data_IF_383424628453
#
_entry.id   IF_383424628453
#
_cell.length_a   1.000
_cell.length_b   1.000
_cell.length_c   1.000
_cell.angle_alpha   90.00
_cell.angle_beta   90.00
_cell.angle_gamma   90.00
#
_symmetry.space_group_name_H-M   'P 1'
#
loop_
_entity.id
_entity.type
_entity.pdbx_description
1 polymer ?
#
# COMPACT_ATOMS: atom_id res chain seq x y z
N UNK A 1 51.85 17.90 -36.92
CA UNK A 1 50.69 17.71 -37.95
C UNK A 1 49.59 18.39 -36.92
N UNK A 2 49.10 19.10 -37.61
CA UNK A 2 47.42 19.64 -36.92
C UNK A 2 46.38 18.67 -37.19
N UNK A 3 45.94 18.20 -36.13
CA UNK A 3 44.83 17.37 -36.66
C UNK A 3 43.36 17.95 -36.68
N UNK A 4 43.25 17.57 -37.87
CA UNK A 4 42.03 18.33 -38.13
C UNK A 4 40.98 17.55 -37.49
N UNK A 5 39.93 18.68 -36.68
CA UNK A 5 39.28 18.45 -35.82
C UNK A 5 37.66 18.72 -36.73
N UNK A 6 37.21 17.70 -36.92
CA UNK A 6 36.07 16.97 -38.01
C UNK A 6 34.66 17.84 -36.97
N UNK A 7 34.22 19.17 -37.41
CA UNK A 7 32.76 19.13 -36.77
C UNK A 7 31.72 18.52 -37.28
N UNK A 8 30.89 18.05 -36.15
CA UNK A 8 29.90 17.45 -36.39
C UNK A 8 28.80 18.21 -37.35
N UNK A 9 28.23 17.33 -38.49
CA UNK A 9 27.20 18.29 -39.33
C UNK A 9 25.86 18.57 -39.12
N UNK A 10 25.56 19.91 -40.23
CA UNK A 10 23.92 20.28 -39.10
C UNK A 10 23.07 19.36 -39.37
N UNK A 11 23.19 18.39 -40.40
CA UNK A 11 21.76 17.50 -40.88
C UNK A 11 21.99 16.17 -39.45
N UNK A 12 23.63 15.93 -38.91
CA UNK A 12 23.41 15.03 -37.80
C UNK A 12 22.94 15.27 -36.59
N UNK A 13 23.12 17.20 -36.27
CA UNK A 13 22.77 17.28 -35.65
C UNK A 13 20.90 16.92 -35.69
N UNK A 14 20.69 17.39 -36.76
CA UNK A 14 18.86 17.13 -36.97
C UNK A 14 18.47 16.17 -36.84
N UNK A 15 19.05 15.40 -37.53
CA UNK A 15 18.90 13.57 -37.47
C UNK A 15 18.34 13.28 -35.87
N UNK A 16 19.39 13.51 -35.35
CA UNK A 16 19.69 13.23 -33.38
C UNK A 16 17.97 13.93 -32.99
N UNK A 17 17.76 15.00 -32.64
CA UNK A 17 16.95 15.20 -32.33
C UNK A 17 16.06 14.91 -32.81
N UNK A 18 15.33 14.49 -34.21
CA UNK A 18 14.33 14.14 -35.02
C UNK A 18 14.11 12.16 -34.47
N UNK A 19 15.30 11.76 -34.15
CA UNK A 19 15.28 10.50 -33.67
C UNK A 19 14.46 10.84 -31.80
N UNK A 20 15.74 11.20 -31.13
CA UNK A 20 14.70 11.84 -29.80
C UNK A 20 13.51 12.12 -29.41
N UNK A 21 12.88 13.10 -30.50
CA UNK A 21 11.28 13.74 -30.74
C UNK A 21 10.47 12.24 -30.88
N UNK A 22 11.11 11.49 -31.48
CA UNK A 22 10.14 10.32 -32.08
C UNK A 22 9.92 9.41 -30.58
N UNK A 23 11.27 9.41 -29.98
CA UNK A 23 11.30 8.19 -28.53
C UNK A 23 10.81 8.96 -27.95
N UNK A 24 10.87 10.16 -27.43
CA UNK A 24 9.96 10.74 -26.39
C UNK A 24 8.39 10.92 -26.40
N UNK A 25 8.14 10.87 -27.90
CA UNK A 25 6.83 11.17 -28.04
C UNK A 25 5.73 9.45 -27.18
N UNK A 26 6.84 8.48 -28.12
CA UNK A 26 6.22 7.06 -27.59
C UNK A 26 6.42 6.76 -25.27
N UNK A 27 7.69 7.55 -25.34
CA UNK A 27 7.59 7.31 -23.84
C UNK A 27 7.40 7.51 -22.62
N UNK A 28 6.67 9.44 -23.02
CA UNK A 28 6.32 10.19 -22.07
C UNK A 28 5.27 9.24 -21.63
N UNK A 29 3.93 8.99 -22.50
CA UNK A 29 2.83 8.58 -21.97
C UNK A 29 3.08 7.52 -20.83
N UNK A 30 4.04 6.22 -21.22
CA UNK A 30 4.38 5.25 -20.27
C UNK A 30 4.59 5.93 -18.89
N UNK A 31 6.07 6.45 -19.22
CA UNK A 31 6.62 7.31 -18.30
C UNK A 31 5.37 7.96 -16.90
N UNK A 32 4.19 8.57 -17.42
CA UNK A 32 3.18 9.66 -16.62
C UNK A 32 2.76 8.65 -16.12
N UNK A 33 1.83 7.18 -16.29
CA UNK A 33 1.09 6.07 -15.69
C UNK A 33 2.09 5.07 -14.96
N UNK A 34 3.76 5.15 -14.77
CA UNK A 34 4.55 4.38 -13.94
C UNK A 34 4.19 4.96 -12.23
N UNK A 35 4.09 6.21 -11.94
CA UNK A 35 4.34 6.76 -10.80
C UNK A 35 2.84 6.02 -10.12
N UNK A 36 1.38 5.79 -10.57
CA UNK A 36 -0.06 5.35 -10.49
C UNK A 36 -0.33 4.18 -10.29
N UNK A 37 0.29 3.31 -11.10
CA UNK A 37 0.88 2.06 -11.14
C UNK A 37 1.49 1.22 -10.11
N UNK A 38 2.18 2.06 -10.20
CA UNK A 38 3.03 1.74 -9.12
C UNK A 38 2.63 1.49 -7.50
N UNK A 39 2.22 2.62 -7.54
CA UNK A 39 1.04 3.24 -6.35
C UNK A 39 0.04 2.06 -5.93
N UNK A 40 -0.62 1.32 -6.94
CA UNK A 40 -1.80 0.99 -7.18
C UNK A 40 -1.19 -0.78 -6.55
N UNK A 41 -0.05 -0.96 -7.17
CA UNK A 41 0.76 -2.26 -6.81
C UNK A 41 0.81 -2.52 -5.05
N UNK A 42 1.34 -1.20 -4.82
CA UNK A 42 1.76 -0.79 -3.28
C UNK A 42 0.46 -1.09 -2.51
N UNK A 43 -0.70 -0.42 -2.91
CA UNK A 43 -1.64 -0.75 -2.25
C UNK A 43 -2.38 -1.95 -2.09
N UNK A 44 -2.30 -2.75 -3.42
CA UNK A 44 -2.64 -3.87 -3.13
C UNK A 44 -2.34 -4.95 -2.21
N UNK A 45 -0.19 -4.70 -2.35
CA UNK A 45 0.37 -5.30 -1.77
C UNK A 45 0.12 -5.10 0.08
N UNK A 46 -0.09 -4.01 0.47
CA UNK A 46 -0.75 -3.78 1.97
C UNK A 46 -1.85 -4.38 1.91
N UNK A 47 -2.62 -4.18 1.13
CA UNK A 47 -3.88 -4.93 1.48
C UNK A 47 -4.51 -6.84 1.56
N UNK A 48 -3.17 -7.27 0.85
CA UNK A 48 -2.60 -8.92 0.92
C UNK A 48 -1.70 -8.84 2.25
N UNK A 49 -0.86 -8.04 2.84
CA UNK A 49 -0.15 -8.41 4.09
C UNK A 49 -1.23 -7.97 5.34
N UNK A 50 -2.36 -6.56 5.37
CA UNK A 50 -3.14 -7.11 6.33
C UNK A 50 -4.22 -8.16 6.54
N UNK A 51 -4.77 -8.63 5.24
CA UNK A 51 -5.56 -10.10 4.98
C UNK A 51 -4.32 -11.28 6.01
N UNK A 52 -4.02 -10.91 5.04
CA UNK A 52 -2.19 -12.61 6.34
C UNK A 52 -2.45 -12.01 7.69
N UNK A 53 -2.33 -11.04 8.14
CA UNK A 53 -1.89 -10.03 9.82
C UNK A 53 -3.39 -10.73 10.45
N UNK A 54 -4.21 -10.38 9.68
CA UNK A 54 -5.26 -10.40 10.86
C UNK A 54 -5.96 -11.96 10.62
N UNK A 55 -5.70 -12.85 9.75
CA UNK A 55 -5.49 -14.08 9.58
C UNK A 55 -4.28 -14.64 10.93
N UNK A 56 -3.39 -14.64 10.88
CA UNK A 56 -2.35 -14.73 11.57
C UNK A 56 -2.44 -14.49 12.89
N UNK A 57 -3.26 -13.57 13.35
CA UNK A 57 -3.49 -13.02 14.80
C UNK A 57 -4.68 -13.21 15.46
N UNK A 58 -6.15 -13.78 14.44
CA UNK A 58 -6.91 -14.53 15.07
C UNK A 58 -6.81 -15.73 15.52
N UNK A 59 -5.97 -16.89 14.19
CA UNK A 59 -5.17 -18.22 14.46
C UNK A 59 -4.58 -18.19 15.79
N UNK A 60 -3.60 -17.15 16.13
CA UNK A 60 -2.84 -17.35 17.69
C UNK A 60 -3.49 -17.14 18.80
N UNK A 61 -4.88 -16.41 18.49
CA UNK A 61 -5.98 -16.11 19.38
C UNK A 61 -6.61 -17.45 20.03
N UNK A 62 -6.80 -18.16 18.81
CA UNK A 62 -7.62 -19.63 18.79
C UNK A 62 -6.44 -20.10 19.54
N UNK A 63 -5.31 -20.15 19.18
CA UNK A 63 -4.42 -21.38 19.45
C UNK A 63 -4.10 -20.80 21.23
N UNK A 64 -4.32 -19.69 21.83
CA UNK A 64 -4.31 -19.37 23.07
C UNK A 64 -5.47 -19.61 23.88
N UNK A 65 -6.38 -20.07 23.27
CA UNK A 65 -7.34 -20.82 24.14
C UNK A 65 -8.41 -19.82 23.70
N UNK A 66 -8.19 -18.72 22.99
CA UNK A 66 -9.68 -17.91 22.44
C UNK A 66 -10.09 -16.90 23.86
N UNK A 67 -9.82 -16.79 24.51
CA UNK A 67 -9.52 -15.27 25.57
C UNK A 67 -8.05 -14.46 25.52
N UNK A 68 -8.75 -13.70 26.35
CA UNK A 68 -7.45 -11.86 26.02
C UNK A 68 -7.87 -11.29 24.96
N UNK A 69 -7.46 -10.08 25.13
CA UNK A 69 -7.23 -9.00 24.26
C UNK A 69 -5.74 -8.37 23.47
N UNK A 70 -4.83 -9.37 23.96
CA UNK A 70 -3.80 -9.58 23.66
C UNK A 70 -2.84 -10.71 22.84
N UNK A 71 -2.38 -10.77 21.76
CA UNK A 71 -1.44 -11.94 21.07
C UNK A 71 -0.43 -11.62 20.93
N UNK A 72 0.44 -12.77 21.21
CA UNK A 72 2.09 -12.11 20.89
C UNK A 72 2.35 -12.84 19.20
N UNK A 73 2.96 -11.80 18.02
CA UNK A 73 2.92 -12.54 16.91
C UNK A 73 4.82 -12.19 16.79
N UNK A 74 5.39 -12.42 15.89
CA UNK A 74 6.80 -12.40 15.56
C UNK A 74 6.73 -11.14 15.95
N UNK A 75 7.81 -10.54 16.83
CA UNK A 75 8.23 -9.01 16.46
C UNK A 75 7.18 -8.14 17.98
N UNK A 76 6.02 -8.56 18.07
CA UNK A 76 5.37 -7.69 18.79
C UNK A 76 4.14 -8.15 19.57
N UNK A 77 3.08 -7.08 20.48
CA UNK A 77 2.01 -8.05 21.00
C UNK A 77 0.99 -7.08 20.36
N UNK A 78 0.13 -7.43 19.55
CA UNK A 78 -1.08 -7.27 18.95
C UNK A 78 -2.31 -7.19 19.72
N UNK A 79 -2.94 -5.65 20.14
CA UNK A 79 -4.55 -5.83 20.84
C UNK A 79 -5.21 -6.12 20.14
N UNK A 80 -6.40 -6.91 20.64
CA UNK A 80 -7.53 -7.36 19.26
C UNK A 80 -8.95 -7.39 20.47
N UNK A 81 -10.23 -7.14 19.40
CA UNK A 81 -11.42 -7.26 19.96
C UNK A 81 -11.51 -8.48 20.31
N UNK A 82 -12.79 -8.80 21.03
CA UNK A 82 -13.03 -9.98 22.01
C UNK A 82 -13.56 -11.17 21.23
N UNK A 83 -13.40 -10.90 20.34
CA UNK A 83 -13.60 -11.90 19.24
C UNK A 83 -12.66 -12.12 18.41
N UNK A 84 -10.80 -12.00 18.99
CA UNK A 84 -9.78 -12.46 19.22
C UNK A 84 -9.16 -12.04 17.18
N UNK A 85 -9.75 -10.59 16.66
CA UNK A 85 -9.03 -10.26 15.38
C UNK A 85 -8.71 -9.06 16.11
N UNK A 86 -8.06 -8.52 15.09
CA UNK A 86 -6.53 -6.88 15.83
C UNK A 86 -7.58 -6.09 15.42
N UNK A 87 -7.57 -4.86 16.69
CA UNK A 87 -8.21 -3.55 16.54
C UNK A 87 -7.61 -2.63 15.64
N UNK A 88 -8.08 -2.01 15.11
CA UNK A 88 -7.98 -1.57 14.10
C UNK A 88 -7.62 0.18 14.73
N UNK A 89 -5.84 0.33 15.16
CA UNK A 89 -5.26 0.84 15.73
C UNK A 89 -3.37 0.38 15.43
N UNK A 90 -2.66 1.29 15.72
CA UNK A 90 -1.14 1.33 16.03
C UNK A 90 -0.92 0.00 16.44
N UNK A 91 -1.35 -0.10 17.39
CA UNK A 91 -1.01 -1.37 18.61
C UNK A 91 -2.08 -2.31 18.26
N UNK A 92 -2.50 -2.57 17.40
CA UNK A 92 -3.76 -3.57 16.80
C UNK A 92 -2.92 -4.20 15.06
N UNK A 93 -3.90 -3.81 14.20
CA UNK A 93 -3.41 -4.19 13.25
C UNK A 93 -2.16 -3.54 12.29
N UNK A 94 -1.35 -2.63 12.90
CA UNK A 94 -0.64 -1.45 12.67
C UNK A 94 0.67 -2.16 13.14
N UNK A 95 0.65 -2.86 14.52
CA UNK A 95 1.47 -3.39 14.94
C UNK A 95 1.98 -5.35 14.51
N UNK A 96 1.23 -5.39 13.15
CA UNK A 96 0.88 -7.10 13.06
C UNK A 96 1.77 -6.56 11.10
N UNK A 97 2.03 -5.46 11.09
CA UNK A 97 2.23 -5.80 9.41
C UNK A 97 3.40 -4.60 9.11
N UNK A 98 4.22 -4.77 8.35
CA UNK A 98 5.10 -3.90 7.74
C UNK A 98 4.11 -2.69 7.27
N UNK A 99 4.30 -1.37 7.61
CA UNK A 99 4.17 0.12 7.18
C UNK A 99 5.00 0.89 6.38
N UNK A 100 6.23 0.17 5.94
CA UNK A 100 7.22 0.83 5.22
C UNK A 100 6.41 1.66 4.12
N UNK A 101 6.51 2.44 3.96
CA UNK A 101 6.17 3.70 3.20
C UNK A 101 5.04 3.73 3.05
N UNK A 102 4.05 3.87 3.94
CA UNK A 102 2.94 3.79 4.24
C UNK A 102 2.62 4.50 5.60
N UNK A 103 1.84 5.69 5.38
CA UNK A 103 1.09 6.19 6.95
C UNK A 103 -0.14 5.47 7.19
N UNK A 104 -0.55 5.16 8.73
CA UNK A 104 -1.48 4.72 9.18
C UNK A 104 -2.27 5.67 9.93
N UNK A 105 -3.76 5.96 10.08
CA UNK A 105 -4.46 6.96 10.22
C UNK A 105 -5.59 5.83 10.80
N UNK A 106 -5.78 5.61 12.18
CA UNK A 106 -7.02 5.50 13.30
C UNK A 106 -7.92 6.49 13.36
N UNK A 107 -8.99 6.29 12.74
CA UNK A 107 -10.16 6.29 12.74
C UNK A 107 -11.41 5.97 14.13
N UNK A 108 -12.66 5.94 14.05
CA UNK A 108 -13.07 5.32 15.19
C UNK A 108 -13.87 3.31 14.74
N UNK A 109 -13.10 2.10 14.96
CA UNK A 109 -13.27 1.18 14.29
C UNK A 109 -12.73 0.75 12.65
N UNK A 110 -11.96 1.72 12.58
CA UNK A 110 -11.03 1.57 11.48
C UNK A 110 -9.83 2.46 11.64
N UNK A 111 -8.93 2.16 10.12
CA UNK A 111 -7.92 2.42 10.73
C UNK A 111 -7.23 2.36 8.49
N UNK A 112 -6.69 3.58 7.84
CA UNK A 112 -6.86 4.32 7.14
C UNK A 112 -5.04 4.35 6.63
N UNK A 113 -4.81 3.22 5.48
CA UNK A 113 -3.10 3.18 5.20
C UNK A 113 -2.93 4.16 3.91
N UNK A 114 -2.19 5.20 4.05
CA UNK A 114 -2.24 5.83 2.44
C UNK A 114 -0.55 5.94 2.34
N UNK A 115 -0.17 5.92 0.86
CA UNK A 115 1.19 5.60 0.71
C UNK A 115 1.84 7.14 1.18
N UNK A 116 3.36 7.04 1.75
CA UNK A 116 3.84 8.60 1.95
C UNK A 116 4.06 9.27 1.10
N UNK A 117 3.93 10.90 1.26
CA UNK A 117 3.63 11.75 0.71
C UNK A 117 2.76 11.19 -0.44
N UNK A 118 1.20 10.66 -0.55
CA UNK A 118 0.33 11.32 -1.26
C UNK A 118 -0.56 12.14 -0.70
N UNK A 119 -0.82 12.80 -1.75
CA UNK A 119 -2.49 14.02 -0.90
C UNK A 119 -3.52 13.80 -1.68
N UNK A 120 -3.50 12.56 -2.52
CA UNK A 120 -5.05 12.45 -2.95
C UNK A 120 -5.78 11.46 -1.97
N UNK A 121 -6.74 11.15 -1.87
CA UNK A 121 -7.88 10.35 -1.42
C UNK A 121 -8.27 9.10 -1.76
N UNK A 122 -7.56 8.78 -3.51
CA UNK A 122 -8.19 7.54 -4.11
C UNK A 122 -6.81 6.31 -4.14
N UNK A 123 -6.06 6.07 -3.15
CA UNK A 123 -5.41 5.19 -2.71
C UNK A 123 -4.64 4.76 -1.54
N UNK A 124 -5.60 4.17 -1.11
CA UNK A 124 -5.63 3.75 0.27
C UNK A 124 -5.95 2.13 0.71
N UNK A 125 -5.32 1.71 1.32
CA UNK A 125 -6.54 0.50 2.26
C UNK A 125 -6.91 1.03 3.37
N UNK A 126 -8.11 0.51 3.76
CA UNK A 126 -8.80 0.87 4.61
C UNK A 126 -8.89 -0.47 5.75
N UNK A 127 -8.93 -0.60 6.82
CA UNK A 127 -8.98 -1.83 7.78
C UNK A 127 -10.06 -1.54 8.20
N UNK A 128 -11.25 -1.82 8.22
CA UNK A 128 -12.31 -1.94 9.40
C UNK A 128 -12.25 -3.18 10.54
N UNK A 129 -12.05 -2.64 11.40
CA UNK A 129 -11.97 -4.22 12.69
C UNK A 129 -13.39 -4.42 13.07
N UNK A 130 -13.42 -5.98 13.35
CA UNK A 130 -14.53 -6.84 13.78
C UNK A 130 -15.62 -6.21 15.03
N UNK A 131 -16.77 -6.07 14.59
CA UNK A 131 -17.64 -5.63 15.33
C UNK A 131 -18.51 -6.82 15.95
N UNK A 132 -17.81 -7.60 17.42
CA UNK A 132 -18.23 -8.88 17.69
C UNK A 132 -19.58 -8.37 18.18
N UNK A 133 -20.19 -7.73 18.11
CA UNK A 133 -21.39 -6.65 18.74
C UNK A 133 -22.49 -6.76 17.61
N UNK A 134 -22.04 -6.48 16.35
CA UNK A 134 -22.61 -6.29 14.97
C UNK A 134 -24.23 -7.83 14.73
N UNK A 135 -24.82 -7.08 14.57
CA UNK A 135 -26.00 -8.00 14.08
C UNK A 135 -25.84 -8.94 12.49
N UNK A 136 -25.20 -7.86 11.36
CA UNK A 136 -24.96 -8.82 11.10
C UNK A 136 -23.25 -9.78 10.85
N UNK A 137 -23.40 -10.87 10.29
CA UNK A 137 -22.00 -11.62 10.22
C UNK A 137 -21.15 -11.27 9.57
N UNK A 138 -21.29 -10.33 8.40
CA UNK A 138 -20.07 -9.54 7.53
C UNK A 138 -19.26 -8.48 8.57
N UNK A 139 -20.07 -8.04 10.03
CA UNK A 139 -19.40 -6.83 10.55
C UNK A 139 -18.66 -7.66 11.35
N UNK A 140 -19.30 -8.86 11.89
CA UNK A 140 -18.31 -9.93 12.53
C UNK A 140 -17.06 -10.40 12.16
N UNK A 141 -16.55 -9.87 11.37
CA UNK A 141 -15.06 -10.24 11.10
C UNK A 141 -14.38 -9.06 10.21
N UNK A 142 -12.90 -8.63 10.59
CA UNK A 142 -12.90 -7.86 9.71
C UNK A 142 -13.28 -7.08 8.20
N UNK A 143 -12.81 -6.36 7.38
CA UNK A 143 -13.68 -5.76 6.30
C UNK A 143 -12.37 -4.93 5.86
N UNK A 144 -11.51 -5.19 4.74
CA UNK A 144 -10.42 -4.36 4.08
C UNK A 144 -10.90 -3.91 2.58
N UNK A 145 -11.17 -2.72 2.73
CA UNK A 145 -11.72 -1.96 1.37
C UNK A 145 -10.21 -1.21 0.70
N UNK A 146 -9.96 -1.74 -0.59
CA UNK A 146 -9.16 -0.67 -1.23
C UNK A 146 -9.35 -0.19 -2.38
N UNK A 147 -8.66 1.15 -2.28
CA UNK A 147 -8.75 2.06 -3.46
C UNK A 147 -7.66 2.26 -4.11
N UNK A 148 -6.86 1.87 -5.66
CA UNK A 148 -6.49 1.78 -6.02
C UNK A 148 -6.23 2.53 -7.54
N UNK A 149 -7.31 4.08 -7.70
CA UNK A 149 -6.84 4.50 -8.52
C UNK A 149 -5.62 5.28 -8.71
N UNK A 150 -5.07 5.84 -7.34
CA UNK A 150 -3.87 6.43 -7.63
C UNK A 150 -3.93 7.37 -8.59
N UNK A 151 -4.89 8.49 -8.95
CA UNK A 151 -4.59 8.87 -9.82
C UNK A 151 -4.26 10.64 -10.02
N UNK A 152 -4.00 10.95 -8.08
CA UNK A 152 -3.44 12.59 -7.70
C UNK A 152 -1.90 12.51 -8.18
#
# INVERSE_FOLDING_TARGET
MKKQQSGFTMIELIMVIVILGILAAFALPKFADLGSNARAAAVQGLAGSIKSASAIVHSAWLAGGGTGTTVNVEGGSVTTTTNGYALATAVGIGAAIDEDGFTGTPGTGSIVYVPDGYTGTDCSVTFAEADPAATDLADQVPQIAVDDTCAS
#
